data_IF_187060761718
#
_entry.id   IF_187060761718
#
_cell.length_a   1.000
_cell.length_b   1.000
_cell.length_c   1.000
_cell.angle_alpha   90.00
_cell.angle_beta   90.00
_cell.angle_gamma   90.00
#
_symmetry.space_group_name_H-M   'P 1'
#
loop_
_entity.id
_entity.type
_entity.pdbx_description
1 polymer ?
#
# COMPACT_ATOMS: atom_id res chain seq x y z
N UNK A 1 0.11 25.35 10.93
CA UNK A 1 0.18 24.59 12.64
C UNK A 1 -0.23 23.43 12.88
N UNK A 2 0.52 22.48 14.05
CA UNK A 2 0.18 21.18 14.13
C UNK A 2 0.16 20.60 15.51
N UNK A 3 -0.54 20.06 15.51
CA UNK A 3 -0.61 18.86 16.76
C UNK A 3 0.41 17.43 16.82
N UNK A 4 1.13 17.43 17.72
CA UNK A 4 1.97 16.58 17.24
C UNK A 4 1.73 15.75 18.54
N UNK A 5 1.40 14.38 18.09
CA UNK A 5 1.29 13.45 19.35
C UNK A 5 1.48 11.71 18.58
N UNK A 6 1.68 11.01 19.79
CA UNK A 6 1.80 9.37 19.55
C UNK A 6 0.36 8.73 19.65
N UNK A 7 -0.16 7.92 18.46
CA UNK A 7 -0.25 6.89 18.58
C UNK A 7 0.00 5.39 18.62
N UNK A 8 -0.07 4.83 19.74
CA UNK A 8 0.31 3.60 19.67
C UNK A 8 2.48 3.55 19.69
N UNK A 9 3.41 3.38 19.06
CA UNK A 9 4.25 2.87 19.00
C UNK A 9 5.10 4.90 17.66
N UNK A 10 3.87 5.18 17.12
CA UNK A 10 4.28 6.00 15.98
C UNK A 10 3.92 7.42 16.32
N UNK A 11 4.93 8.34 15.65
CA UNK A 11 4.51 9.13 16.07
C UNK A 11 3.60 10.20 15.03
N UNK A 12 2.60 10.89 15.44
CA UNK A 12 1.74 10.76 14.17
C UNK A 12 1.20 13.01 14.51
N UNK A 13 0.88 13.74 13.41
CA UNK A 13 0.52 14.93 13.27
C UNK A 13 -0.69 14.89 12.50
N UNK A 14 -1.41 15.69 13.47
CA UNK A 14 -2.74 16.48 13.17
C UNK A 14 -2.29 18.11 12.46
N UNK A 15 -2.63 18.24 11.24
CA UNK A 15 -2.77 20.07 10.66
C UNK A 15 -3.64 19.88 9.59
N UNK A 16 -4.06 21.11 9.24
CA UNK A 16 -4.36 21.51 8.09
C UNK A 16 -3.29 21.74 6.64
N UNK A 17 -3.81 21.73 6.09
CA UNK A 17 -3.01 21.85 4.43
C UNK A 17 -3.63 22.03 3.07
N UNK A 18 -3.66 23.21 2.44
CA UNK A 18 -3.63 23.07 1.18
C UNK A 18 -3.99 21.78 0.46
N UNK A 19 -4.91 21.85 -0.34
CA UNK A 19 -4.53 20.41 -1.53
C UNK A 19 -3.85 20.88 -2.41
N UNK A 20 -3.36 22.04 -2.94
CA UNK A 20 -2.86 21.97 -4.26
C UNK A 20 -0.99 21.85 -3.54
N UNK A 21 -1.13 22.06 -2.34
CA UNK A 21 0.30 21.83 -1.64
C UNK A 21 0.53 20.42 -1.52
N UNK A 22 -0.43 19.96 -0.99
CA UNK A 22 -0.30 18.24 -0.85
C UNK A 22 -0.01 17.59 -2.03
N UNK A 23 -0.89 17.96 -2.96
CA UNK A 23 -0.90 17.34 -4.29
C UNK A 23 0.80 17.16 -4.89
N UNK A 24 1.66 18.21 -4.31
CA UNK A 24 2.47 18.65 -5.20
C UNK A 24 3.78 17.58 -4.35
N UNK A 25 3.68 17.00 -3.55
CA UNK A 25 4.12 16.35 -2.60
C UNK A 25 3.98 14.92 -2.55
N UNK A 26 2.51 14.72 -2.46
CA UNK A 26 1.95 13.27 -2.18
C UNK A 26 2.52 12.16 -3.18
N UNK A 27 2.00 10.81 -3.20
CA UNK A 27 1.88 10.05 -3.78
C UNK A 27 1.40 8.97 -3.43
N UNK A 28 0.98 7.88 -4.68
CA UNK A 28 0.35 6.59 -4.06
C UNK A 28 1.26 5.64 -4.49
N UNK A 29 1.35 4.38 -3.69
CA UNK A 29 2.42 3.20 -3.89
C UNK A 29 1.80 2.89 -4.75
N UNK A 30 2.42 2.63 -6.27
CA UNK A 30 2.75 2.52 -7.52
C UNK A 30 3.20 0.64 -7.70
N UNK A 31 2.61 -0.48 -7.22
CA UNK A 31 3.10 -1.64 -7.42
C UNK A 31 3.06 -1.66 -9.43
N UNK A 32 3.76 -1.18 -9.53
CA UNK A 32 3.89 -1.43 -11.56
C UNK A 32 5.17 -1.16 -11.67
N UNK A 33 6.11 -1.50 -11.30
CA UNK A 33 8.09 -1.46 -12.18
C UNK A 33 7.86 -2.29 -13.40
N UNK A 34 8.08 -0.75 -14.31
CA UNK A 34 8.22 -1.18 -15.44
C UNK A 34 7.66 -0.08 -16.53
N UNK A 35 8.10 0.96 -17.15
CA UNK A 35 7.33 1.87 -18.10
C UNK A 35 6.64 2.49 -17.94
N UNK A 36 7.23 4.01 -18.53
CA UNK A 36 6.80 4.87 -18.20
C UNK A 36 5.05 5.51 -18.70
N UNK A 37 4.76 5.64 -17.66
CA UNK A 37 3.89 7.18 -17.93
C UNK A 37 3.16 7.33 -16.48
N UNK A 38 3.35 7.77 -15.47
CA UNK A 38 3.02 7.71 -13.34
C UNK A 38 1.40 8.51 -13.61
N UNK A 39 1.07 8.74 -14.80
CA UNK A 39 -0.43 9.37 -15.09
C UNK A 39 -1.75 8.35 -15.37
N UNK A 40 -0.78 7.34 -16.47
CA UNK A 40 -2.23 6.66 -17.20
C UNK A 40 -2.43 5.32 -16.10
N UNK A 41 -1.71 5.31 -15.42
CA UNK A 41 -2.17 3.65 -14.32
C UNK A 41 -2.66 4.06 -13.21
N UNK A 42 -2.53 5.40 -12.95
CA UNK A 42 -2.92 6.15 -11.44
C UNK A 42 -4.34 6.84 -12.33
N UNK A 43 -5.06 6.85 -13.88
CA UNK A 43 -6.20 7.42 -13.73
C UNK A 43 -7.20 5.62 -14.20
N UNK A 44 -6.78 4.76 -13.66
CA UNK A 44 -6.85 3.82 -13.93
C UNK A 44 -7.47 3.02 -12.61
N UNK A 45 -6.99 3.17 -11.57
CA UNK A 45 -6.95 3.04 -10.21
C UNK A 45 -8.27 3.76 -9.70
N UNK A 46 -8.25 5.15 -9.89
CA UNK A 46 -9.70 5.60 -9.33
C UNK A 46 -10.64 5.74 -10.14
N UNK A 47 -11.78 5.30 -9.72
CA UNK A 47 -13.18 5.38 -10.97
C UNK A 47 -13.38 6.91 -11.62
N UNK A 48 -13.37 7.30 -12.40
CA UNK A 48 -13.27 8.18 -12.71
C UNK A 48 -14.96 8.84 -12.34
N UNK A 49 -15.58 7.67 -12.51
CA UNK A 49 -16.98 8.61 -12.20
C UNK A 49 -16.99 9.03 -10.30
N UNK A 50 -16.20 7.91 -9.77
CA UNK A 50 -16.27 8.71 -8.62
C UNK A 50 -14.96 10.10 -8.24
N UNK A 51 -14.35 10.19 -8.59
CA UNK A 51 -13.41 11.26 -9.00
C UNK A 51 -14.67 12.25 -9.26
N UNK A 52 -15.36 12.28 -10.44
CA UNK A 52 -15.96 12.93 -11.39
C UNK A 52 -17.15 13.93 -9.82
N UNK A 53 -17.61 12.84 -9.39
CA UNK A 53 -18.60 13.29 -8.21
C UNK A 53 -18.40 13.39 -7.45
N UNK A 54 -17.24 13.43 -6.87
CA UNK A 54 -16.26 14.26 -5.67
C UNK A 54 -16.14 15.61 -6.23
N UNK A 55 -15.59 16.03 -7.45
CA UNK A 55 -15.75 17.08 -7.82
C UNK A 55 -16.53 18.11 -7.85
N UNK A 56 -17.46 17.20 -8.61
CA UNK A 56 -18.98 18.07 -8.33
C UNK A 56 -19.30 18.38 -7.10
N UNK A 57 -19.20 17.25 -5.73
CA UNK A 57 -19.34 17.75 -4.19
C UNK A 57 -18.69 19.26 -3.74
N UNK A 58 -17.36 18.94 -4.47
CA UNK A 58 -15.87 20.00 -3.89
C UNK A 58 -16.86 21.32 -4.46
N UNK A 59 -17.53 21.44 -5.54
CA UNK A 59 -17.76 22.48 -6.44
C UNK A 59 -19.24 23.21 -5.65
N UNK A 60 -19.74 22.17 -5.00
CA UNK A 60 -21.33 22.29 -4.30
C UNK A 60 -20.72 23.50 -2.93
N UNK A 61 -19.73 23.19 -2.66
CA UNK A 61 -19.37 23.71 -0.98
C UNK A 61 -19.37 22.27 -0.52
N UNK A 62 -19.36 21.19 -0.46
CA UNK A 62 -19.09 19.85 -0.08
C UNK A 62 -18.12 20.15 1.01
N UNK A 63 -18.57 19.21 2.05
CA UNK A 63 -17.86 18.87 3.49
C UNK A 63 -17.21 17.77 3.80
N UNK A 64 -15.59 17.61 3.93
CA UNK A 64 -15.12 16.56 4.42
C UNK A 64 -14.77 16.18 5.58
N UNK A 65 -15.54 15.65 6.44
CA UNK A 65 -15.51 15.03 8.01
C UNK A 65 -13.96 14.14 8.10
N UNK A 66 -13.96 13.79 7.48
CA UNK A 66 -12.75 12.45 7.91
C UNK A 66 -11.69 13.24 7.35
N UNK A 67 -10.41 12.81 7.76
CA UNK A 67 -9.02 13.01 7.57
C UNK A 67 -8.78 12.25 6.36
N UNK A 68 -7.17 13.13 5.81
CA UNK A 68 -6.69 12.34 4.78
C UNK A 68 -5.34 11.61 5.62
N UNK A 69 -4.93 10.62 5.65
CA UNK A 69 -4.21 9.68 6.10
C UNK A 69 -3.37 9.53 5.23
N UNK A 70 -1.54 9.90 5.97
CA UNK A 70 -0.44 9.86 5.28
C UNK A 70 0.19 9.44 6.41
N UNK A 71 1.57 8.31 5.25
CA UNK A 71 2.65 8.38 5.82
C UNK A 71 3.80 9.71 5.21
N UNK A 72 4.89 10.38 5.77
CA UNK A 72 5.86 11.20 5.77
C UNK A 72 6.92 10.19 5.87
N UNK A 73 7.68 10.26 5.09
CA UNK A 73 9.29 9.50 5.03
C UNK A 73 10.19 10.37 5.65
N UNK A 74 10.92 9.26 7.05
CA UNK A 74 11.66 9.50 8.10
C UNK A 74 12.97 9.54 7.33
N UNK A 75 13.46 11.60 7.89
CA UNK A 75 14.77 12.19 7.13
C UNK A 75 14.78 13.17 7.63
N UNK A 76 15.55 13.86 8.33
CA UNK A 76 15.60 15.11 9.18
C UNK A 76 15.66 15.66 8.26
N UNK A 77 15.96 15.51 6.89
CA UNK A 77 15.79 17.09 5.86
C UNK A 77 14.48 17.17 4.94
N UNK A 78 13.61 16.74 5.71
CA UNK A 78 12.38 16.69 4.94
C UNK A 78 11.27 16.94 6.34
N UNK A 79 11.38 16.76 7.36
CA UNK A 79 10.18 17.21 7.96
C UNK A 79 10.74 17.67 9.20
N UNK A 80 10.30 18.79 9.93
CA UNK A 80 10.94 19.75 10.90
C UNK A 80 9.49 19.76 12.01
N UNK A 81 9.71 19.85 12.93
CA UNK A 81 8.63 19.96 14.26
C UNK A 81 9.35 21.20 15.34
N UNK A 82 8.62 22.27 15.02
CA UNK A 82 9.00 23.25 15.90
C UNK A 82 7.90 23.60 17.47
N UNK A 83 8.09 22.81 18.20
CA UNK A 83 6.82 23.58 19.17
C UNK A 83 7.13 24.69 19.80
N UNK A 84 5.59 25.19 19.76
CA UNK A 84 5.53 26.29 20.85
C UNK A 84 5.40 25.78 22.41
N UNK A 85 5.65 26.70 23.01
CA UNK A 85 5.66 26.58 24.63
C UNK A 85 6.75 25.87 25.23
N UNK A 86 6.74 25.66 26.27
CA UNK A 86 7.59 24.34 27.14
C UNK A 86 7.11 22.94 26.58
N UNK A 87 7.88 22.19 26.65
CA UNK A 87 7.67 20.79 26.21
C UNK A 87 6.93 19.92 27.61
N UNK A 88 5.53 20.17 26.91
CA UNK A 88 4.73 19.00 27.48
C UNK A 88 5.05 17.80 28.05
N UNK A 89 4.35 17.60 29.19
CA UNK A 89 4.33 16.06 29.70
C UNK A 89 4.51 15.09 28.79
N UNK A 90 5.69 14.45 29.74
CA UNK A 90 5.67 13.19 28.68
C UNK A 90 3.83 12.65 28.28
N UNK A 91 3.97 12.55 27.34
CA UNK A 91 2.52 11.41 27.04
C UNK A 91 1.76 12.22 26.72
N UNK A 92 1.85 13.55 26.68
CA UNK A 92 0.23 14.56 26.10
C UNK A 92 0.80 15.13 24.17
N UNK A 93 0.04 15.73 24.15
CA UNK A 93 0.35 15.93 22.51
C UNK A 93 0.56 17.84 22.47
N UNK A 94 1.73 17.78 21.76
CA UNK A 94 3.08 19.18 21.59
C UNK A 94 1.84 19.83 20.43
N UNK A 95 1.36 20.72 20.50
CA UNK A 95 0.93 22.19 19.45
C UNK A 95 2.52 22.30 19.30
N UNK A 96 2.66 22.77 18.13
CA UNK A 96 3.70 23.81 16.80
C UNK A 96 3.53 24.00 15.97
N UNK A 97 4.72 24.02 15.19
CA UNK A 97 4.99 24.16 13.54
C UNK A 97 5.81 23.10 12.96
N UNK A 98 4.85 22.36 12.16
CA UNK A 98 5.32 21.41 11.05
C UNK A 98 5.55 21.71 10.19
N UNK A 99 6.99 21.74 9.64
CA UNK A 99 7.78 22.19 8.30
C UNK A 99 7.75 20.62 7.79
N UNK A 100 7.36 21.17 6.25
CA UNK A 100 7.05 19.81 5.30
C UNK A 100 8.16 20.64 4.36
N UNK A 101 9.30 20.12 4.47
CA UNK A 101 10.32 20.75 2.54
C UNK A 101 9.49 20.31 1.79
N UNK A 102 9.29 20.55 0.83
CA UNK A 102 8.97 20.03 -0.40
C UNK A 102 9.61 19.20 -1.30
N UNK A 103 9.75 17.70 -1.41
CA UNK A 103 10.19 16.90 -1.50
C UNK A 103 8.92 15.81 -2.76
N UNK A 104 9.79 15.85 -3.71
CA UNK A 104 8.94 14.77 -4.93
C UNK A 104 8.33 13.60 -4.44
N UNK A 105 7.71 12.68 -3.71
CA UNK A 105 7.16 11.63 -3.45
C UNK A 105 7.48 11.24 -1.87
N UNK A 106 6.93 12.20 -0.96
CA UNK A 106 7.78 12.58 0.18
C UNK A 106 6.55 12.02 1.35
N UNK A 107 5.24 12.51 0.53
CA UNK A 107 3.69 11.70 1.93
C UNK A 107 3.18 10.95 0.46
N UNK A 108 3.40 9.84 1.66
CA UNK A 108 2.39 8.92 0.85
C UNK A 108 1.37 8.56 1.27
N UNK A 109 0.02 8.55 0.43
CA UNK A 109 -0.96 8.87 0.46
C UNK A 109 -1.70 6.80 1.14
N UNK A 110 -2.14 7.14 2.25
CA UNK A 110 -2.49 5.74 3.12
C UNK A 110 -4.36 5.45 2.32
N UNK A 111 -4.80 6.95 2.90
CA UNK A 111 -6.36 6.75 2.64
C UNK A 111 -6.62 8.51 2.64
N UNK A 112 -7.69 8.73 1.61
CA UNK A 112 -8.70 9.53 1.10
C UNK A 112 -8.15 10.31 -0.18
N UNK A 113 -7.41 9.11 -1.22
CA UNK A 113 -6.71 9.51 -2.31
C UNK A 113 -7.77 10.33 -3.43
N UNK A 114 -8.88 9.51 -3.14
CA UNK A 114 -9.89 10.03 -4.18
C UNK A 114 -10.35 11.32 -3.89
N UNK A 115 -10.34 12.13 -2.93
CA UNK A 115 -10.93 13.06 -2.40
C UNK A 115 -9.56 14.03 -2.74
N UNK A 116 -8.43 13.89 -1.94
CA UNK A 116 -7.06 15.14 -2.87
C UNK A 116 -6.88 15.17 -3.89
N UNK A 117 -7.19 13.89 -4.83
CA UNK A 117 -7.09 14.26 -6.41
C UNK A 117 -8.04 14.56 -7.05
N UNK A 118 -9.55 14.80 -6.67
CA UNK A 118 -10.48 15.77 -7.35
C UNK A 118 -9.98 17.14 -7.05
N UNK A 119 -9.49 17.42 -6.14
CA UNK A 119 -8.58 18.98 -6.70
C UNK A 119 -7.46 19.00 -7.45
N UNK A 120 -7.30 18.31 -8.33
CA UNK A 120 -6.06 18.31 -9.45
C UNK A 120 -7.18 19.03 -10.59
N UNK A 121 -6.84 19.92 -10.55
CA UNK A 121 -6.78 20.26 -11.89
C UNK A 121 -8.22 21.63 -11.47
N UNK A 122 -8.60 21.80 -10.14
CA UNK A 122 -9.42 22.14 -9.46
C UNK A 122 -9.41 23.98 -8.87
N UNK A 123 -10.49 24.89 -8.96
CA UNK A 123 -9.95 25.96 -8.60
C UNK A 123 -9.52 26.02 -7.50
N UNK A 124 -10.94 25.86 -6.55
CA UNK A 124 -10.73 25.51 -5.09
C UNK A 124 -9.14 25.02 -4.54
N UNK A 125 -8.54 24.21 -5.05
CA UNK A 125 -7.46 23.65 -4.39
C UNK A 125 -6.30 24.42 -4.32
N UNK A 126 -6.15 25.77 -4.10
CA UNK A 126 -5.55 26.54 -3.65
C UNK A 126 -6.16 27.11 -2.52
N UNK A 127 -7.57 27.68 -2.40
CA UNK A 127 -8.13 28.08 -1.15
C UNK A 127 -8.75 27.26 0.21
N UNK A 128 -8.96 25.78 -0.96
CA UNK A 128 -9.05 24.98 0.41
C UNK A 128 -8.47 24.90 1.37
N UNK A 129 -9.30 23.91 2.31
CA UNK A 129 -7.88 23.23 3.40
C UNK A 129 -8.63 21.65 3.69
N UNK A 130 -7.74 20.81 3.78
CA UNK A 130 -7.66 19.73 4.30
C UNK A 130 -7.09 19.07 5.32
N UNK A 131 -8.13 18.50 6.02
CA UNK A 131 -7.14 17.78 7.38
C UNK A 131 -6.91 16.59 6.96
N UNK A 132 -5.19 16.75 7.69
CA UNK A 132 -4.57 15.52 7.48
C UNK A 132 -3.89 15.12 9.02
N UNK A 133 -4.13 13.32 9.12
CA UNK A 133 -3.63 13.18 9.64
C UNK A 133 -2.14 12.09 9.19
N UNK A 134 -1.03 12.55 9.74
CA UNK A 134 0.39 11.95 9.09
C UNK A 134 0.67 11.31 9.85
N UNK A 135 1.18 10.45 9.44
CA UNK A 135 2.68 9.32 10.57
C UNK A 135 3.78 9.71 9.98
N UNK A 136 4.76 9.69 10.79
CA UNK A 136 5.87 9.89 10.73
C UNK A 136 6.97 8.31 10.78
N UNK A 137 7.69 8.11 9.65
CA UNK A 137 8.59 6.99 9.54
C UNK A 137 7.87 5.85 9.75
N UNK A 138 6.65 5.26 9.41
CA UNK A 138 5.97 4.51 9.39
C UNK A 138 7.13 2.93 8.51
N UNK A 139 7.39 2.18 9.09
CA UNK A 139 8.01 1.09 8.25
C UNK A 139 6.75 0.13 7.04
N UNK A 140 7.63 0.01 5.82
CA UNK A 140 6.96 -0.29 4.48
C UNK A 140 5.87 -1.18 5.44
N UNK A 141 5.65 -2.30 6.38
CA UNK A 141 5.04 -3.03 6.33
C UNK A 141 3.70 -2.39 7.43
N UNK A 142 3.98 -1.68 8.24
CA UNK A 142 2.71 -0.95 8.90
C UNK A 142 2.23 0.11 8.06
N UNK A 143 3.13 0.65 7.15
CA UNK A 143 2.33 1.08 6.23
C UNK A 143 0.94 0.77 5.50
N UNK A 144 1.55 -0.62 5.06
CA UNK A 144 0.82 -1.18 4.12
C UNK A 144 -0.83 -2.31 5.31
N UNK A 145 -0.33 -2.03 6.60
CA UNK A 145 -1.60 -3.06 7.25
C UNK A 145 -2.15 -1.99 7.46
N UNK A 146 -1.99 -0.37 8.21
CA UNK A 146 -2.44 0.15 8.61
C UNK A 146 -3.75 1.08 7.14
N UNK A 147 -3.28 0.52 5.56
CA UNK A 147 -4.05 0.25 4.46
C UNK A 147 -4.77 -0.61 3.79
N UNK A 148 -4.65 -1.50 4.73
CA UNK A 148 -5.48 -2.60 5.04
C UNK A 148 -6.82 -2.46 6.15
N UNK A 149 -6.20 -2.19 7.10
CA UNK A 149 -7.30 -1.95 8.05
C UNK A 149 -8.44 -0.41 8.12
N UNK A 150 -7.47 0.41 7.33
CA UNK A 150 -8.64 1.43 7.36
C UNK A 150 -9.60 1.38 6.21
N UNK A 151 -9.23 0.55 4.65
CA UNK A 151 -10.28 0.07 3.78
C UNK A 151 -11.20 -0.92 3.99
N UNK A 152 -10.78 -1.66 4.91
CA UNK A 152 -11.47 -2.86 5.50
C UNK A 152 -12.42 -2.67 6.38
N UNK A 153 -12.24 -1.91 6.75
CA UNK A 153 -13.52 -1.80 7.70
C UNK A 153 -14.87 -1.00 7.29
N UNK A 154 -14.30 0.29 6.29
CA UNK A 154 -14.92 1.37 5.25
C UNK A 154 -15.40 0.68 4.25
N UNK A 155 -14.71 -0.84 3.60
CA UNK A 155 -15.46 -1.20 2.48
C UNK A 155 -14.51 -2.49 2.21
N UNK A 156 -15.17 -3.89 2.73
CA UNK A 156 -14.73 -4.83 2.43
C UNK A 156 -13.05 -4.58 1.11
N UNK A 157 -11.79 -4.68 1.59
CA UNK A 157 -10.69 -5.06 0.78
C UNK A 157 -11.33 -6.21 0.04
N UNK A 158 -10.96 -5.72 -1.79
CA UNK A 158 -10.75 -7.17 -2.20
C UNK A 158 -9.66 -8.00 -1.48
N UNK A 159 -10.15 -9.52 -1.10
CA UNK A 159 -9.03 -10.40 -0.80
C UNK A 159 -8.37 -10.45 -1.44
N UNK A 160 -8.06 -10.44 -2.82
CA UNK A 160 -6.90 -10.16 -3.91
C UNK A 160 -6.07 -9.53 -3.49
N UNK A 161 -6.45 -8.17 -3.07
CA UNK A 161 -5.71 -6.95 -2.76
C UNK A 161 -4.57 -7.71 -1.11
N UNK A 162 -5.37 -8.26 -0.23
CA UNK A 162 -4.26 -8.83 1.25
C UNK A 162 -3.67 -9.58 0.58
N UNK A 163 -3.54 -10.66 -0.71
CA UNK A 163 -2.78 -11.63 -0.67
C UNK A 163 -1.81 -11.30 -1.61
N UNK A 164 -1.68 -9.80 -2.30
CA UNK A 164 -0.69 -9.13 -3.17
C UNK A 164 -0.02 -8.13 -1.65
N UNK A 165 -0.61 -7.51 -0.96
CA UNK A 165 -0.28 -7.19 0.24
C UNK A 165 1.14 -7.84 1.07
N UNK A 166 0.58 -9.46 0.85
CA UNK A 166 0.75 -10.46 1.95
C UNK A 166 2.48 -10.64 2.16
N UNK A 167 2.79 -10.55 1.11
CA UNK A 167 4.76 -10.82 1.00
C UNK A 167 5.23 -9.61 1.87
N UNK A 168 4.91 -8.15 1.27
CA UNK A 168 5.66 -7.42 2.04
C UNK A 168 5.22 -7.09 4.04
N UNK A 169 3.84 -7.75 4.11
CA UNK A 169 3.64 -7.45 5.18
C UNK A 169 4.39 -8.78 6.30
N UNK A 170 4.79 -9.97 5.60
CA UNK A 170 5.05 -11.51 6.02
C UNK A 170 5.91 -11.78 5.79
N UNK A 171 7.28 -11.24 4.82
CA UNK A 171 8.16 -11.46 4.75
C UNK A 171 8.91 -12.06 5.89
N UNK A 172 9.28 -11.10 6.77
CA UNK A 172 10.18 -11.34 8.03
C UNK A 172 9.46 -11.63 9.56
N UNK A 173 8.35 -12.32 9.06
CA UNK A 173 7.78 -12.66 9.86
C UNK A 173 8.18 -13.84 11.09
N UNK A 174 7.95 -13.70 12.32
CA UNK A 174 8.50 -14.80 13.52
C UNK A 174 7.74 -16.13 12.76
N UNK A 175 6.39 -15.97 12.50
CA UNK A 175 5.21 -17.25 12.19
C UNK A 175 5.98 -17.22 11.25
N UNK A 176 6.33 -19.37 10.64
CA UNK A 176 6.75 -19.70 9.51
C UNK A 176 5.34 -19.81 8.50
N UNK A 177 4.22 -20.15 9.10
CA UNK A 177 3.10 -20.03 8.05
C UNK A 177 3.23 -18.87 7.45
N UNK A 178 3.41 -17.61 8.14
CA UNK A 178 3.28 -15.75 7.79
C UNK A 178 4.11 -16.25 6.10
N UNK A 179 5.81 -16.39 6.78
CA UNK A 179 6.74 -15.97 5.83
C UNK A 179 6.27 -17.05 4.55
N UNK A 180 6.09 -18.26 4.84
CA UNK A 180 5.60 -19.43 3.49
C UNK A 180 4.24 -18.66 2.78
N UNK A 181 3.56 -18.12 3.45
CA UNK A 181 2.39 -17.22 2.73
C UNK A 181 3.36 -15.67 2.27
N UNK A 182 3.82 -15.45 2.48
CA UNK A 182 4.79 -14.07 1.94
C UNK A 182 5.56 -14.81 0.91
N UNK A 183 6.48 -15.81 0.82
CA UNK A 183 7.07 -16.79 -0.30
C UNK A 183 5.63 -16.98 -1.41
N UNK A 184 5.10 -17.28 -1.28
CA UNK A 184 3.45 -17.90 -2.32
C UNK A 184 3.47 -16.60 -3.03
N UNK A 185 3.17 -15.80 -2.04
CA UNK A 185 2.51 -14.48 -2.54
C UNK A 185 3.84 -13.43 -3.50
N UNK A 186 4.75 -13.78 -3.29
CA UNK A 186 5.71 -13.09 -4.48
C UNK A 186 6.39 -13.96 -5.08
N UNK A 187 5.92 -15.29 -5.04
CA UNK A 187 6.11 -15.95 -6.00
C UNK A 187 4.85 -15.98 -7.11
N UNK A 188 3.72 -15.86 -6.90
CA UNK A 188 2.70 -15.56 -7.83
C UNK A 188 2.86 -14.27 -9.07
N UNK A 189 3.02 -13.26 -7.94
CA UNK A 189 3.90 -12.18 -8.01
C UNK A 189 5.01 -12.12 -9.78
N UNK A 190 5.65 -13.26 -9.32
CA UNK A 190 7.19 -13.38 -10.42
C UNK A 190 6.73 -14.09 -11.33
N UNK A 191 5.96 -15.12 -11.10
CA UNK A 191 5.48 -16.04 -12.55
C UNK A 191 4.27 -15.41 -13.12
N UNK A 192 3.44 -14.19 -12.78
CA UNK A 192 2.93 -13.59 -14.11
C UNK A 192 3.72 -11.93 -14.41
N UNK A 193 4.62 -11.35 -14.26
CA UNK A 193 5.62 -10.98 -14.53
C UNK A 193 6.92 -11.51 -15.94
N UNK A 194 7.03 -12.53 -15.43
CA UNK A 194 8.02 -13.12 -16.27
C UNK A 194 7.30 -13.74 -17.23
N UNK A 195 7.86 -13.24 -18.69
CA UNK A 195 7.40 -13.51 -20.05
C UNK A 195 7.95 -14.95 -20.41
N UNK A 196 8.55 -15.82 -19.40
CA UNK A 196 8.54 -17.18 -19.80
C UNK A 196 8.16 -18.20 -19.29
N UNK A 197 6.97 -17.37 -18.09
CA UNK A 197 6.31 -18.14 -17.27
C UNK A 197 5.11 -18.36 -18.03
N UNK A 198 4.02 -19.74 -17.45
CA UNK A 198 2.93 -19.88 -18.21
C UNK A 198 1.94 -19.17 -17.93
N UNK A 199 2.22 -18.41 -16.24
CA UNK A 199 1.18 -17.50 -15.72
C UNK A 199 1.34 -16.07 -16.58
N UNK A 200 1.80 -16.01 -17.40
CA UNK A 200 2.48 -14.51 -17.81
C UNK A 200 1.27 -13.79 -18.17
N UNK A 201 0.71 -12.93 -17.43
CA UNK A 201 -0.18 -11.75 -17.64
C UNK A 201 -1.84 -12.67 -17.82
N UNK A 202 -1.81 -13.64 -16.81
CA UNK A 202 -2.95 -14.55 -16.72
C UNK A 202 -3.60 -14.32 -15.63
N UNK A 203 -2.83 -14.11 -14.85
CA UNK A 203 -3.39 -13.88 -13.32
C UNK A 203 -4.17 -12.28 -13.28
N UNK A 204 -4.86 -12.53 -12.00
CA UNK A 204 -6.27 -11.54 -11.73
C UNK A 204 -5.86 -10.99 -10.61
N UNK A 205 -4.97 -9.75 -10.53
CA UNK A 205 -4.48 -8.93 -9.10
C UNK A 205 -5.84 -7.90 -8.53
N UNK A 206 -5.50 -7.64 -7.63
CA UNK A 206 -7.17 -6.46 -7.29
C UNK A 206 -7.56 -5.63 -8.42
N UNK A 207 -6.83 -4.92 -8.84
CA UNK A 207 -7.11 -3.57 -10.07
C UNK A 207 -6.73 -4.34 -11.53
N UNK A 208 -6.85 -5.57 -11.53
CA UNK A 208 -7.05 -5.95 -13.01
C UNK A 208 -8.36 -6.14 -13.45
N UNK A 209 -8.34 -5.99 -14.93
CA UNK A 209 -9.82 -6.24 -15.48
C UNK A 209 -9.61 -7.66 -16.34
N UNK A 210 -10.77 -8.20 -15.42
CA UNK A 210 -11.16 -9.86 -16.02
C UNK A 210 -10.71 -9.68 -17.83
N UNK A 211 -10.46 -10.91 -18.41
CA UNK A 211 -10.10 -10.93 -19.53
C UNK A 211 -10.74 -12.36 -20.03
N UNK A 212 -10.26 -12.49 -21.36
CA UNK A 212 -10.62 -13.83 -21.91
C UNK A 212 -9.16 -15.17 -21.34
N UNK A 213 -8.14 -14.14 -21.43
CA UNK A 213 -6.62 -14.48 -21.02
C UNK A 213 -6.75 -14.62 -19.49
N UNK A 214 -6.64 -12.95 -19.09
CA UNK A 214 -6.41 -12.96 -17.24
C UNK A 214 -7.64 -13.26 -16.53
N UNK A 215 -7.86 -14.13 -16.41
CA UNK A 215 -8.85 -14.81 -15.62
C UNK A 215 -8.53 -15.87 -13.87
N UNK A 216 -7.62 -16.00 -14.27
CA UNK A 216 -6.90 -17.00 -12.54
C UNK A 216 -6.86 -15.95 -11.90
N UNK A 217 -7.58 -16.26 -10.65
CA UNK A 217 -7.32 -15.24 -9.27
C UNK A 217 -6.60 -15.61 -8.60
N UNK A 218 -5.65 -14.75 -8.13
CA UNK A 218 -4.59 -14.49 -7.21
C UNK A 218 -5.06 -15.64 -6.14
N UNK A 219 -5.85 -15.43 -5.68
CA UNK A 219 -6.74 -16.65 -4.77
C UNK A 219 -6.43 -17.52 -4.74
N UNK A 220 -6.91 -18.31 -6.34
CA UNK A 220 -7.13 -19.44 -6.16
C UNK A 220 -5.53 -20.06 -6.42
N UNK A 221 -4.82 -19.86 -7.00
CA UNK A 221 -3.31 -20.21 -6.82
C UNK A 221 -2.74 -19.77 -5.79
N UNK A 222 -2.86 -18.64 -4.83
CA UNK A 222 -2.66 -19.23 -3.25
C UNK A 222 -3.00 -20.09 -2.63
N UNK A 223 -4.14 -19.86 -2.94
CA UNK A 223 -4.72 -21.72 -2.28
C UNK A 223 -4.57 -23.07 -2.77
N UNK A 224 -3.95 -22.71 -4.16
CA UNK A 224 -3.47 -24.75 -4.16
C UNK A 224 -2.00 -24.61 -3.93
N UNK A 225 -1.18 -23.51 -4.02
CA UNK A 225 0.09 -23.23 -3.54
C UNK A 225 0.40 -23.61 -1.94
N UNK A 226 -0.50 -22.70 -1.02
CA UNK A 226 -0.57 -23.17 0.26
C UNK A 226 -1.16 -24.49 1.11
N UNK A 227 -1.29 -25.75 0.27
CA UNK A 227 -1.62 -27.05 1.29
C UNK A 227 -0.65 -27.13 1.78
N UNK A 228 -0.92 -28.34 2.41
CA UNK A 228 -0.51 -29.01 3.22
C UNK A 228 0.76 -29.79 2.23
N UNK A 229 1.94 -30.04 2.68
CA UNK A 229 2.80 -31.02 2.12
C UNK A 229 3.74 -30.33 0.51
N UNK A 230 3.51 -28.96 0.14
CA UNK A 230 3.80 -28.13 -0.77
C UNK A 230 5.09 -27.30 -0.06
N UNK A 231 5.11 -26.92 0.95
CA UNK A 231 6.21 -26.08 1.27
C UNK A 231 6.27 -26.74 3.07
N UNK A 232 5.36 -26.91 4.08
CA UNK A 232 5.44 -27.60 4.90
C UNK A 232 4.72 -28.76 4.99
N UNK A 233 5.45 -29.86 5.56
CA UNK A 233 4.53 -31.18 5.71
C UNK A 233 4.11 -31.45 7.48
N UNK A 234 4.99 -30.93 7.89
CA UNK A 234 4.92 -31.30 9.71
C UNK A 234 5.85 -29.33 10.43
N UNK A 235 5.08 -28.40 10.67
CA UNK A 235 5.99 -27.50 11.45
C UNK A 235 6.94 -27.88 12.08
N UNK A 236 8.14 -27.35 11.59
CA UNK A 236 9.28 -27.02 12.66
C UNK A 236 10.14 -28.87 12.31
N UNK A 237 9.47 -29.77 11.55
CA UNK A 237 9.88 -30.93 11.80
C UNK A 237 9.82 -31.21 10.23
N UNK A 238 9.07 -31.08 9.23
CA UNK A 238 9.43 -32.08 8.02
C UNK A 238 8.64 -30.67 6.79
N UNK A 239 10.02 -30.59 5.92
CA UNK A 239 9.48 -29.56 4.99
C UNK A 239 9.08 -29.93 3.68
N UNK A 240 8.27 -29.66 2.62
CA UNK A 240 7.49 -29.83 1.65
C UNK A 240 8.23 -29.55 0.23
N UNK A 241 8.24 -30.15 -0.96
CA UNK A 241 9.05 -30.63 -1.54
C UNK A 241 9.65 -28.65 -2.40
N UNK A 242 9.00 -27.67 -2.34
CA UNK A 242 9.28 -26.74 -2.32
C UNK A 242 10.16 -25.57 -1.34
N UNK A 243 10.12 -26.29 -0.60
CA UNK A 243 11.10 -25.81 0.73
C UNK A 243 12.75 -25.65 0.46
N UNK A 244 13.21 -24.86 0.49
CA UNK A 244 14.71 -24.52 0.38
C UNK A 244 15.20 -23.97 1.72
N UNK A 245 14.87 -24.11 2.74
CA UNK A 245 15.55 -23.71 4.15
C UNK A 245 15.45 -22.19 4.20
N UNK A 246 15.55 -21.39 3.17
CA UNK A 246 15.30 -19.35 3.37
C UNK A 246 14.43 -19.17 2.74
N UNK A 247 13.74 -17.66 2.97
CA UNK A 247 12.52 -17.42 1.98
C UNK A 247 13.09 -17.47 0.51
N UNK A 248 14.39 -16.87 0.40
CA UNK A 248 14.94 -16.55 -1.38
C UNK A 248 14.80 -17.84 -2.09
N UNK A 249 15.83 -18.88 -1.61
CA UNK A 249 15.74 -20.09 -1.43
C UNK A 249 14.61 -20.94 -2.06
N UNK A 250 13.33 -20.82 -1.19
CA UNK A 250 12.53 -21.35 -1.50
C UNK A 250 11.77 -20.68 -2.38
N UNK A 251 11.46 -19.57 -2.90
CA UNK A 251 11.05 -18.42 -3.55
C UNK A 251 11.50 -18.87 -4.91
N UNK A 252 13.49 -18.78 -5.18
CA UNK A 252 14.10 -19.24 -6.56
C UNK A 252 13.29 -20.28 -7.24
N UNK A 253 13.06 -21.42 -5.68
CA UNK A 253 13.01 -22.97 -6.15
C UNK A 253 11.35 -23.37 -6.12
N UNK A 254 10.34 -22.60 -6.16
CA UNK A 254 9.27 -22.69 -6.56
C UNK A 254 9.43 -22.36 -7.64
N UNK A 255 8.98 -20.72 -8.06
CA UNK A 255 9.20 -20.10 -9.81
C UNK A 255 9.97 -21.48 -10.57
N UNK A 256 11.00 -21.64 -10.21
CA UNK A 256 11.56 -22.97 -11.42
C UNK A 256 10.92 -24.24 -11.30
N UNK A 257 10.53 -24.73 -10.33
CA UNK A 257 9.36 -26.27 -10.33
C UNK A 257 8.28 -25.59 -11.22
N UNK A 258 7.69 -24.49 -10.90
CA UNK A 258 5.97 -24.09 -11.55
C UNK A 258 6.28 -24.43 -12.65
N UNK A 259 7.27 -23.55 -13.25
CA UNK A 259 7.56 -22.80 -14.39
C UNK A 259 7.37 -24.37 -14.81
N UNK A 260 8.32 -25.44 -14.61
CA UNK A 260 8.37 -26.79 -15.26
C UNK A 260 7.46 -27.84 -15.78
N UNK A 261 6.44 -27.29 -14.10
CA UNK A 261 5.44 -28.70 -14.51
C UNK A 261 4.34 -28.40 -14.99
N UNK A 262 4.47 -27.17 -15.74
CA UNK A 262 3.11 -26.76 -16.33
C UNK A 262 3.66 -26.81 -17.98
N UNK A 263 5.10 -26.86 -18.46
CA UNK A 263 5.49 -27.40 -19.51
C UNK A 263 5.55 -28.79 -20.15
N UNK A 264 5.73 -29.65 -19.25
CA UNK A 264 4.97 -30.99 -19.77
C UNK A 264 3.74 -31.26 -19.27
N UNK A 265 3.05 -30.43 -19.73
CA UNK A 265 1.44 -31.25 -19.87
C UNK A 265 0.88 -30.29 -21.23
#
# INVERSE_FOLDING_TARGET
PALKTKMGKSKCYIFSISPEYLLKIAYVSHRVKGKATDIDTYQRMIKKSRLNNIRTYITENGIFPTNIIISLESGKKHIRFEPHGKKGIKGEAEYGTLIITPCYKSAWIIDGQHRLFAYSGHERAATSHLSVLAFEGLPPSQQAQLFIDINHEQKSVKRSLLYELYAELHWDAEDEAKRIGAVISKCIQALNEDKSSPFYGRILFADGTRSAVRCITLESIFKALNQPGIFIVKKKIEYGSLWAGDNVKTLKRSIHVIKRMVQYR
#
